data_IF_729680360381
#
_entry.id   IF_729680360381
#
_cell.length_a   1.000
_cell.length_b   1.000
_cell.length_c   1.000
_cell.angle_alpha   90.00
_cell.angle_beta   90.00
_cell.angle_gamma   90.00
#
_symmetry.space_group_name_H-M   'P 1'
#
loop_
_entity.id
_entity.type
_entity.pdbx_description
1 polymer ?
#
# COMPACT_ATOMS: atom_id res chain seq x y z
N UNK A 1 34.92 -0.49 -10.47
CA UNK A 1 34.65 0.49 -10.86
C UNK A 1 33.58 0.68 -9.71
N UNK A 2 34.02 2.02 -9.04
CA UNK A 2 32.97 2.24 -7.91
C UNK A 2 32.05 2.56 -8.34
N UNK A 3 30.35 1.52 -8.72
CA UNK A 3 29.04 2.85 -8.77
C UNK A 3 28.41 3.36 -7.71
N UNK A 4 29.26 4.80 -8.03
CA UNK A 4 28.16 6.21 -7.07
C UNK A 4 26.87 5.64 -7.30
N UNK A 5 26.29 4.95 -6.04
CA UNK A 5 25.03 5.25 -6.07
C UNK A 5 24.20 7.01 -5.95
N UNK A 6 24.07 7.23 -7.24
CA UNK A 6 23.19 8.18 -7.40
C UNK A 6 22.43 8.36 -6.26
N UNK A 7 22.90 9.36 -5.17
CA UNK A 7 22.03 9.48 -4.03
C UNK A 7 21.07 10.07 -4.28
N UNK A 8 20.19 10.84 -5.10
CA UNK A 8 19.52 11.86 -5.29
C UNK A 8 18.11 10.82 -6.15
N UNK A 9 18.16 10.15 -6.47
CA UNK A 9 17.09 9.39 -7.16
C UNK A 9 15.81 9.11 -6.76
N UNK A 10 14.38 9.98 -6.66
CA UNK A 10 13.63 9.33 -5.81
C UNK A 10 12.63 8.17 -6.51
N UNK A 11 12.47 7.53 -5.67
CA UNK A 11 11.95 6.10 -6.62
C UNK A 11 10.12 6.07 -6.18
N UNK A 12 9.35 5.76 -7.17
CA UNK A 12 8.17 5.60 -7.39
C UNK A 12 7.54 4.38 -6.03
N UNK A 13 6.74 4.26 -5.63
CA UNK A 13 6.19 3.69 -4.26
C UNK A 13 4.74 3.28 -4.00
N UNK A 14 3.88 2.56 -4.15
CA UNK A 14 2.63 2.40 -3.80
C UNK A 14 2.11 1.58 -2.54
N UNK A 15 1.66 2.02 -1.60
CA UNK A 15 1.16 1.70 -0.26
C UNK A 15 -0.40 1.19 0.06
N UNK A 16 -0.68 0.28 0.57
CA UNK A 16 -2.55 0.07 1.01
C UNK A 16 -2.33 0.11 2.16
N UNK A 17 -3.36 0.86 2.69
CA UNK A 17 -4.07 0.45 3.98
C UNK A 17 -5.62 -0.65 3.78
N UNK A 18 -5.20 -1.79 3.94
CA UNK A 18 -6.22 -2.36 4.04
C UNK A 18 -7.06 -1.77 5.58
N UNK A 19 -8.36 -1.90 5.02
CA UNK A 19 -9.01 -1.62 6.48
C UNK A 19 -10.50 -3.16 6.43
N UNK A 20 -10.84 -3.14 7.59
CA UNK A 20 -12.05 -4.14 7.82
C UNK A 20 -13.00 -3.61 8.90
N UNK A 21 -14.02 -3.96 9.09
CA UNK A 21 -14.58 -3.91 10.45
C UNK A 21 -14.30 -4.65 11.24
N UNK A 22 -14.52 -4.17 12.28
CA UNK A 22 -14.04 -4.90 13.63
C UNK A 22 -15.21 -6.13 14.02
N UNK A 23 -14.80 -7.26 15.26
CA UNK A 23 -15.37 -8.09 15.81
C UNK A 23 -16.25 -7.18 16.78
N UNK A 24 -15.68 -5.79 17.39
CA UNK A 24 -16.13 -5.35 18.22
C UNK A 24 -17.29 -4.27 17.96
N UNK A 25 -17.29 -3.81 16.79
CA UNK A 25 -17.78 -2.37 16.17
C UNK A 25 -17.53 -1.57 15.85
N UNK A 26 -16.08 -1.52 16.31
CA UNK A 26 -14.79 -0.30 15.81
C UNK A 26 -14.29 -1.05 14.14
N UNK A 27 -13.27 -0.32 13.76
CA UNK A 27 -12.59 -0.76 12.10
C UNK A 27 -11.32 -0.80 12.69
N UNK A 28 -10.55 -1.40 11.93
CA UNK A 28 -9.12 -1.75 11.82
C UNK A 28 -8.32 -1.61 10.70
N UNK A 29 -7.34 -1.16 11.07
CA UNK A 29 -6.60 -1.19 9.82
C UNK A 29 -5.23 -2.27 9.90
N UNK A 30 -4.60 -3.19 9.04
CA UNK A 30 -3.59 -3.75 8.51
C UNK A 30 -2.23 -3.42 8.63
N UNK A 31 -1.96 -3.63 9.81
CA UNK A 31 -0.19 -3.47 9.72
C UNK A 31 0.75 -5.22 10.12
N UNK A 32 2.24 -4.73 9.25
CA UNK A 32 2.70 -5.74 8.90
C UNK A 32 4.27 -5.47 9.87
N UNK A 33 5.13 -5.98 10.45
CA UNK A 33 6.44 -5.59 10.75
C UNK A 33 7.43 -5.79 9.70
N UNK A 34 8.59 -5.14 9.74
CA UNK A 34 9.19 -5.30 8.59
C UNK A 34 10.49 -6.14 9.19
N UNK A 35 10.87 -7.12 8.50
CA UNK A 35 12.10 -8.29 9.26
C UNK A 35 13.11 -7.62 9.63
N UNK A 36 13.45 -7.76 10.97
CA UNK A 36 14.62 -7.10 11.58
C UNK A 36 16.20 -6.70 10.59
N UNK A 37 16.24 -7.84 9.55
CA UNK A 37 17.78 -8.19 8.36
C UNK A 37 17.44 -6.92 7.74
N UNK A 38 16.37 -6.35 7.13
CA UNK A 38 15.93 -5.42 6.48
C UNK A 38 16.73 -3.72 6.47
N UNK A 39 17.35 -3.69 5.57
CA UNK A 39 18.64 -2.39 5.48
C UNK A 39 17.60 -0.74 6.20
N UNK A 40 16.68 -0.78 5.67
CA UNK A 40 15.48 0.03 5.76
C UNK A 40 14.13 -0.02 6.61
N UNK A 41 14.25 0.87 7.48
CA UNK A 41 12.98 0.83 9.09
C UNK A 41 12.14 -0.52 9.47
N UNK A 42 13.93 -1.05 9.77
CA UNK A 42 14.17 -2.67 10.46
C UNK A 42 13.09 -2.99 11.76
N UNK A 43 12.25 -3.32 11.59
CA UNK A 43 11.37 -4.27 12.96
C UNK A 43 10.28 -2.99 13.14
N UNK A 44 10.42 -2.14 12.29
CA UNK A 44 9.09 -1.09 12.27
C UNK A 44 7.66 -1.83 11.53
N UNK A 45 6.18 -1.28 12.23
CA UNK A 45 5.06 -1.69 11.48
C UNK A 45 4.86 -0.92 10.60
N UNK A 46 4.51 -0.89 9.50
CA UNK A 46 4.31 -0.67 7.96
C UNK A 46 2.81 -1.01 7.22
N UNK A 47 2.56 -0.31 6.28
CA UNK A 47 1.24 -1.04 5.35
C UNK A 47 1.75 -1.52 4.71
N UNK A 48 1.68 -2.48 3.96
CA UNK A 48 2.45 -3.66 2.50
C UNK A 48 2.45 -2.62 1.72
N UNK A 49 3.42 -2.73 1.31
CA UNK A 49 3.83 -1.40 -0.30
C UNK A 49 5.23 -1.80 -0.67
N UNK A 50 5.54 -1.79 -2.09
CA UNK A 50 6.75 -1.02 -2.54
C UNK A 50 7.28 -0.54 -3.51
N UNK A 51 7.98 -0.35 -4.14
CA UNK A 51 8.36 0.71 -5.45
C UNK A 51 7.73 -0.16 -6.73
N UNK A 52 7.65 0.92 -7.89
CA UNK A 52 6.87 0.82 -9.10
C UNK A 52 8.23 -0.35 -9.73
N UNK A 53 7.58 -1.05 -10.48
CA UNK A 53 8.10 -1.63 -11.25
C UNK A 53 7.98 -1.76 -12.67
N UNK A 54 8.96 -2.14 -13.62
CA UNK A 54 8.62 -1.70 -15.11
C UNK A 54 7.20 -2.51 -15.70
N UNK A 55 6.98 -3.59 -14.89
CA UNK A 55 6.12 -4.65 -15.73
C UNK A 55 5.02 -3.33 -15.05
N UNK A 56 4.73 -3.06 -14.18
CA UNK A 56 3.58 -2.41 -13.41
C UNK A 56 2.94 -1.22 -14.33
N UNK A 57 3.78 -0.77 -15.33
CA UNK A 57 3.18 0.30 -16.43
C UNK A 57 3.03 -0.41 -18.02
N UNK A 58 3.15 -1.82 -17.62
CA UNK A 58 3.02 -2.38 -19.18
C UNK A 58 1.57 -1.92 -19.83
N UNK A 59 0.81 -1.49 -21.09
CA UNK A 59 0.20 -1.32 -21.69
C UNK A 59 -0.82 -2.23 -21.34
N UNK A 60 -0.31 -3.19 -21.96
CA UNK A 60 -0.84 -4.77 -22.08
C UNK A 60 -2.15 -5.01 -20.91
N UNK A 61 -1.80 -4.54 -19.76
CA UNK A 61 -2.59 -4.35 -17.87
C UNK A 61 -3.67 -4.07 -18.65
N UNK A 62 -4.01 -2.92 -19.28
CA UNK A 62 -5.13 -2.44 -19.79
C UNK A 62 -6.09 -3.39 -20.15
N UNK A 63 -5.82 -4.86 -20.69
CA UNK A 63 -6.69 -5.54 -21.06
C UNK A 63 -7.48 -6.54 -19.77
N UNK A 64 -6.76 -6.29 -18.66
CA UNK A 64 -6.86 -6.93 -17.46
C UNK A 64 -7.06 -5.77 -16.29
N UNK A 65 -7.68 -4.83 -16.63
CA UNK A 65 -8.47 -3.87 -15.44
C UNK A 65 -9.75 -3.79 -15.77
N UNK A 66 -10.77 -3.99 -14.81
CA UNK A 66 -12.24 -4.04 -15.16
C UNK A 66 -12.15 -2.99 -13.89
N UNK A 67 -13.14 -2.03 -14.17
CA UNK A 67 -13.79 -0.88 -13.00
C UNK A 67 -15.35 -1.14 -13.26
N UNK A 68 -15.74 -0.17 -12.11
CA UNK A 68 -17.36 -0.06 -12.10
C UNK A 68 -17.69 1.34 -13.05
N UNK A 69 -16.71 2.46 -13.01
CA UNK A 69 -16.69 3.66 -13.06
C UNK A 69 -15.63 3.67 -14.26
N UNK A 70 -15.70 5.11 -14.91
CA UNK A 70 -14.68 5.56 -15.48
C UNK A 70 -13.55 5.72 -14.98
N UNK A 71 -12.54 4.81 -14.90
CA UNK A 71 -11.25 4.97 -14.41
C UNK A 71 -9.72 5.54 -14.87
N UNK A 72 -10.09 7.03 -14.46
CA UNK A 72 -8.96 7.91 -14.36
C UNK A 72 -8.15 7.96 -13.11
N UNK A 73 -6.59 7.42 -13.49
CA UNK A 73 -5.95 7.17 -12.61
C UNK A 73 -5.10 8.32 -13.18
N UNK A 74 -5.02 10.35 -13.58
CA UNK A 74 -4.46 10.79 -13.40
C UNK A 74 -5.19 11.71 -12.37
N UNK A 75 -6.74 11.98 -12.71
CA UNK A 75 -7.59 12.67 -12.02
C UNK A 75 -7.72 11.68 -10.43
N UNK A 76 -7.40 10.97 -10.44
CA UNK A 76 -7.45 10.53 -9.09
C UNK A 76 -6.66 10.65 -8.08
N UNK A 77 -5.08 10.26 -8.75
CA UNK A 77 -4.01 10.97 -8.38
C UNK A 77 -3.55 12.05 -8.06
N UNK A 78 -4.54 12.94 -8.17
CA UNK A 78 -4.95 14.86 -8.36
C UNK A 78 -3.40 15.09 -9.11
N UNK A 79 -2.40 14.58 -9.61
CA UNK A 79 -1.35 14.95 -9.98
C UNK A 79 -1.08 15.05 -11.98
N UNK A 80 -1.16 16.20 -12.59
CA UNK A 80 -1.23 16.40 -13.87
C UNK A 80 -0.06 16.52 -14.97
N UNK A 81 1.28 15.88 -13.71
CA UNK A 81 2.71 15.53 -13.99
C UNK A 81 2.92 14.36 -14.60
N UNK A 82 1.68 13.04 -14.09
CA UNK A 82 2.01 12.07 -14.15
C UNK A 82 1.80 11.99 -16.12
N UNK A 83 2.14 11.03 -16.33
CA UNK A 83 1.35 10.03 -17.94
C UNK A 83 0.40 9.05 -17.46
N UNK A 84 -0.69 8.97 -18.20
CA UNK A 84 -1.28 7.88 -17.75
C UNK A 84 -1.54 6.72 -17.29
N UNK A 85 0.31 5.98 -18.19
CA UNK A 85 0.79 5.07 -17.79
C UNK A 85 1.15 4.76 -16.49
N UNK A 86 1.85 5.88 -15.79
CA UNK A 86 2.63 6.17 -14.66
C UNK A 86 1.51 6.32 -13.57
N UNK A 87 0.95 6.79 -13.78
CA UNK A 87 -0.52 6.87 -12.90
C UNK A 87 -0.97 5.78 -12.61
N UNK A 88 -1.62 5.05 -14.43
CA UNK A 88 -2.08 3.69 -13.60
C UNK A 88 -1.01 2.17 -13.22
N UNK A 89 0.02 2.58 -13.55
CA UNK A 89 1.23 2.15 -12.70
C UNK A 89 1.25 1.98 -10.97
N UNK A 90 1.09 3.18 -10.62
CA UNK A 90 0.82 2.90 -9.28
C UNK A 90 -0.45 2.48 -8.76
N UNK A 91 -1.20 2.07 -9.54
CA UNK A 91 -2.55 1.06 -9.01
C UNK A 91 -2.11 -0.47 -9.06
N UNK A 92 -1.74 -0.63 -10.22
CA UNK A 92 -1.18 -2.02 -10.36
C UNK A 92 -0.30 -2.60 -9.20
N UNK A 93 1.14 -1.51 -9.32
CA UNK A 93 2.11 -1.57 -8.12
C UNK A 93 1.17 -1.59 -6.74
N UNK A 94 0.24 -0.88 -6.06
CA UNK A 94 -0.44 -1.24 -5.08
C UNK A 94 -1.46 -2.38 -4.86
N UNK A 95 -1.36 -3.37 -6.41
CA UNK A 95 -2.39 -4.47 -6.70
C UNK A 95 -1.34 -5.41 -5.87
N UNK A 96 -0.25 -5.58 -6.88
CA UNK A 96 1.19 -6.47 -6.80
C UNK A 96 1.46 -6.67 -5.38
N UNK A 97 2.06 -5.49 -4.75
CA UNK A 97 2.48 -5.30 -3.44
C UNK A 97 1.18 -5.90 -2.27
N UNK A 98 0.44 -5.68 -2.20
CA UNK A 98 -0.55 -6.22 -1.59
C UNK A 98 -0.88 -7.48 -1.62
N UNK A 99 -0.64 -8.21 -2.72
CA UNK A 99 -0.79 -9.67 -2.99
C UNK A 99 0.33 -10.23 -2.48
N UNK A 100 1.84 -9.62 -2.84
CA UNK A 100 3.31 -10.29 -2.26
C UNK A 100 2.94 -9.89 -0.88
N UNK A 101 2.91 -9.16 -0.58
CA UNK A 101 3.44 -9.01 0.96
C UNK A 101 2.33 -9.70 2.17
N UNK A 102 0.69 -9.20 1.85
CA UNK A 102 0.01 -9.67 2.77
C UNK A 102 -1.02 -10.90 1.95
N UNK A 103 -0.73 -11.01 0.86
CA UNK A 103 -1.14 -12.41 0.07
C UNK A 103 -2.98 -11.84 -0.22
N UNK A 104 -3.61 -10.74 0.07
CA UNK A 104 -4.44 -10.20 -0.31
C UNK A 104 -4.48 -9.92 -2.19
N UNK A 105 -5.46 -10.42 -2.89
CA UNK A 105 -5.76 -10.28 -4.40
C UNK A 105 -6.56 -9.12 -4.61
N UNK A 106 -6.61 -8.14 -5.12
CA UNK A 106 -7.54 -7.43 -5.44
C UNK A 106 -8.07 -7.30 -6.93
N UNK A 107 -8.85 -8.59 -7.23
CA UNK A 107 -9.09 -8.60 -8.54
C UNK A 107 -10.22 -10.07 -8.32
N UNK A 108 -10.83 -9.83 -9.63
CA UNK A 108 -11.67 -11.25 -9.90
C UNK A 108 -12.08 -11.55 -11.60
N UNK A 109 -13.45 -12.33 -11.57
CA UNK A 109 -13.61 -12.61 -13.11
C UNK A 109 -14.78 -11.25 -12.99
N UNK A 110 -15.38 -10.52 -12.16
CA UNK A 110 -16.35 -9.48 -12.64
C UNK A 110 -16.35 -8.61 -11.53
N UNK A 111 -16.53 -7.26 -11.58
CA UNK A 111 -16.22 -6.26 -10.88
C UNK A 111 -17.20 -6.60 -9.25
N UNK A 112 -16.02 -6.38 -8.64
CA UNK A 112 -17.30 -6.61 -7.15
C UNK A 112 -17.15 -8.06 -7.10
N UNK A 113 -16.69 -9.13 -7.60
CA UNK A 113 -16.78 -10.32 -7.71
C UNK A 113 -15.15 -10.71 -7.35
N UNK A 114 -14.80 -10.80 -5.67
CA UNK A 114 -13.19 -10.45 -5.69
C UNK A 114 -12.68 -12.18 -5.84
N UNK A 115 -12.11 -12.56 -6.03
CA UNK A 115 -11.31 -14.16 -5.85
C UNK A 115 -11.60 -14.62 -4.70
N UNK A 116 -12.13 -15.19 -4.06
CA UNK A 116 -12.43 -16.18 -2.69
C UNK A 116 -11.41 -17.55 -3.02
N UNK A 117 -10.75 -16.96 -1.61
CA UNK A 117 -10.01 -18.21 -0.87
C UNK A 117 -10.63 -19.22 0.27
N UNK A 118 -12.09 -19.16 0.23
CA UNK A 118 -12.52 -20.29 0.76
C UNK A 118 -12.01 -21.70 0.35
N UNK A 119 -11.86 -21.83 -0.75
CA UNK A 119 -11.40 -23.08 -1.58
C UNK A 119 -10.35 -23.38 -1.17
N UNK A 120 -9.88 -23.94 -0.37
CA UNK A 120 -8.03 -24.59 -0.10
C UNK A 120 -7.12 -24.66 -1.40
N UNK A 121 -8.03 -25.38 -2.74
CA UNK A 121 -7.55 -25.52 -3.84
C UNK A 121 -6.86 -24.05 -4.62
N UNK A 122 -7.65 -22.96 -4.12
CA UNK A 122 -7.75 -21.78 -4.99
C UNK A 122 -6.77 -21.18 -4.60
N UNK A 123 -6.12 -21.05 -2.87
CA UNK A 123 -5.79 -20.11 -2.10
C UNK A 123 -4.46 -21.24 -2.64
N UNK A 124 -4.25 -22.77 -1.88
CA UNK A 124 -2.79 -22.85 -2.45
C UNK A 124 -2.76 -22.55 -3.71
N UNK A 125 -2.94 -22.54 -5.01
CA UNK A 125 -3.16 -22.20 -6.09
C UNK A 125 -2.42 -20.69 -5.57
N UNK A 126 -3.00 -19.84 -5.56
CA UNK A 126 -2.82 -18.34 -5.27
C UNK A 126 -1.52 -17.99 -4.64
N UNK A 127 -1.24 -18.97 -3.06
CA UNK A 127 -0.29 -19.07 -2.80
C UNK A 127 0.61 -18.99 -3.55
N UNK A 128 0.53 -20.25 -4.62
CA UNK A 128 2.09 -20.74 -5.18
C UNK A 128 2.05 -19.67 -6.54
N UNK A 129 1.38 -18.88 -7.08
CA UNK A 129 1.35 -17.61 -7.35
C UNK A 129 2.67 -16.60 -6.71
N UNK A 130 1.49 -16.07 -5.36
CA UNK A 130 2.27 -15.59 -4.48
C UNK A 130 4.32 -15.77 -4.60
N UNK A 131 4.50 -16.70 -4.16
CA UNK A 131 5.39 -17.22 -4.23
C UNK A 131 6.47 -17.22 -5.39
N UNK A 132 5.69 -17.19 -6.59
CA UNK A 132 6.55 -17.29 -7.87
C UNK A 132 7.17 -15.33 -8.30
N UNK A 133 5.92 -14.74 -7.92
CA UNK A 133 5.74 -13.54 -7.68
C UNK A 133 6.72 -12.90 -7.22
N UNK A 134 6.94 -13.05 -5.69
CA UNK A 134 8.30 -12.28 -4.79
C UNK A 134 9.26 -13.04 -5.54
N UNK A 135 9.97 -14.25 -6.40
CA UNK A 135 10.96 -15.22 -6.81
C UNK A 135 11.22 -13.99 -8.07
N UNK A 136 10.33 -13.33 -8.29
CA UNK A 136 10.47 -12.67 -9.62
C UNK A 136 10.30 -13.75 -10.77
N UNK A 137 9.69 -14.94 -10.88
CA UNK A 137 9.62 -16.08 -11.80
C UNK A 137 8.10 -15.53 -12.76
N UNK A 138 7.09 -15.09 -12.17
CA UNK A 138 5.91 -14.57 -12.61
C UNK A 138 5.68 -13.11 -12.53
N UNK A 139 5.04 -12.76 -13.57
CA UNK A 139 4.80 -10.95 -13.14
C UNK A 139 2.95 -11.36 -13.13
N UNK A 140 2.76 -10.23 -12.72
CA UNK A 140 0.70 -10.02 -12.85
C UNK A 140 -0.27 -10.00 -13.55
N UNK A 141 0.00 -10.06 -14.61
CA UNK A 141 -0.47 -10.13 -15.85
C UNK A 141 -0.27 -11.39 -16.02
N UNK A 142 0.68 -12.50 -16.21
CA UNK A 142 0.59 -13.56 -16.13
C UNK A 142 -0.66 -14.31 -15.37
N UNK A 143 -0.57 -14.26 -14.20
CA UNK A 143 -1.98 -14.67 -13.02
C UNK A 143 -2.91 -14.39 -13.75
N UNK A 144 -3.21 -13.02 -13.87
CA UNK A 144 -4.93 -12.63 -14.60
C UNK A 144 -4.97 -12.96 -16.07
N UNK A 145 -3.99 -13.74 -16.40
CA UNK A 145 -4.06 -14.70 -17.61
C UNK A 145 -4.61 -16.22 -17.75
N UNK A 146 -3.66 -16.99 -16.90
CA UNK A 146 -3.93 -17.92 -16.44
C UNK A 146 -5.51 -18.49 -16.01
N UNK A 147 -5.93 -17.27 -14.85
CA UNK A 147 -7.10 -17.20 -13.81
C UNK A 147 -7.85 -16.64 -14.54
N UNK A 148 -7.76 -16.42 -16.03
CA UNK A 148 -8.71 -15.31 -16.21
C UNK A 148 -9.93 -14.45 -15.79
N UNK A 149 -9.06 -13.51 -14.94
CA UNK A 149 -9.20 -12.36 -13.98
C UNK A 149 -9.00 -11.46 -14.28
N UNK A 150 -9.36 -10.50 -13.86
CA UNK A 150 -8.89 -8.99 -13.60
C UNK A 150 -8.88 -8.41 -12.58
N UNK A 151 -8.02 -6.97 -12.53
CA UNK A 151 -7.76 -6.21 -11.66
C UNK A 151 -8.61 -5.53 -11.17
N UNK A 152 -8.79 -4.30 -10.20
CA UNK A 152 -10.03 -3.63 -9.69
C UNK A 152 -9.30 -2.78 -9.02
N UNK A 153 -8.74 -1.81 -9.58
CA UNK A 153 -8.00 -0.58 -9.19
C UNK A 153 -8.79 0.66 -8.94
N UNK A 154 -9.85 0.08 -9.08
CA UNK A 154 -11.33 0.84 -8.55
C UNK A 154 -11.79 0.85 -7.35
N UNK A 155 -10.98 -0.39 -6.22
CA UNK A 155 -11.19 -0.60 -4.91
C UNK A 155 -9.86 0.26 -4.67
N UNK A 156 -9.02 1.14 -4.96
CA UNK A 156 -8.14 1.65 -3.80
C UNK A 156 -8.21 3.37 -4.43
N UNK A 157 -8.43 3.52 -3.20
CA UNK A 157 -9.27 5.37 -2.86
C UNK A 157 -7.62 5.72 -2.43
N UNK A 158 -6.79 6.80 -3.47
CA UNK A 158 -5.90 7.70 -3.06
C UNK A 158 -6.53 8.22 -1.95
N UNK A 159 -5.36 8.42 -0.71
CA UNK A 159 -5.36 9.23 0.35
C UNK A 159 -4.36 9.80 1.05
N UNK A 160 -2.80 9.78 0.26
CA UNK A 160 -2.09 10.82 0.51
C UNK A 160 -0.49 10.29 0.02
N UNK A 161 0.45 11.55 -0.23
CA UNK A 161 1.19 11.47 -1.09
C UNK A 161 2.68 11.66 -0.32
N UNK A 162 3.27 10.74 0.25
CA UNK A 162 4.67 11.61 0.86
C UNK A 162 6.05 10.78 0.29
N UNK A 163 6.77 12.30 0.62
CA UNK A 163 8.23 12.31 -0.19
C UNK A 163 9.19 11.67 0.63
N UNK A 164 9.95 11.15 0.50
CA UNK A 164 11.00 11.07 1.76
C UNK A 164 11.92 12.75 1.72
N UNK A 165 12.49 12.95 2.64
CA UNK A 165 13.38 13.80 2.86
C UNK A 165 14.63 13.88 2.10
N UNK A 166 15.61 14.60 1.81
CA UNK A 166 16.50 14.95 1.10
C UNK A 166 17.78 14.55 2.52
N UNK A 167 17.79 14.53 3.24
CA UNK A 167 18.68 13.35 3.74
C UNK A 167 18.77 12.16 4.12
N UNK A 168 17.66 11.58 3.77
CA UNK A 168 17.43 9.70 3.99
C UNK A 168 18.64 9.71 2.42
N UNK A 169 19.14 8.39 2.99
CA UNK A 169 20.00 7.83 2.08
C UNK A 169 18.57 6.90 0.72
N UNK A 170 17.76 6.47 0.89
CA UNK A 170 16.75 5.98 0.21
C UNK A 170 15.65 6.89 0.13
N UNK A 171 15.28 7.12 -0.86
CA UNK A 171 13.95 8.33 -1.37
C UNK A 171 12.86 7.49 -1.92
N UNK A 172 11.78 7.96 -1.46
CA UNK A 172 10.50 7.18 -2.10
C UNK A 172 9.48 8.27 -2.61
N UNK A 173 8.49 8.61 -3.64
CA UNK A 173 7.86 9.25 -3.59
C UNK A 173 6.20 8.20 -3.73
N UNK A 174 5.85 7.86 -2.18
CA UNK A 174 4.91 7.04 -1.96
C UNK A 174 3.43 7.53 -2.00
N UNK A 175 2.43 7.29 -2.75
CA UNK A 175 1.08 6.85 -2.80
C UNK A 175 0.47 5.96 -2.15
N UNK A 176 -0.20 6.34 -1.36
CA UNK A 176 -0.91 5.50 -0.27
C UNK A 176 -2.30 5.84 -0.62
N UNK A 177 -3.02 4.37 -0.15
CA UNK A 177 -4.44 4.06 -0.94
C UNK A 177 -5.53 3.83 0.20
N UNK A 178 -6.59 3.51 0.16
CA UNK A 178 -7.40 2.97 1.35
C UNK A 178 -8.23 1.68 0.24
N UNK A 179 -8.07 0.66 1.03
CA UNK A 179 -8.43 -0.53 0.50
C UNK A 179 -9.99 -1.29 1.60
N UNK A 180 -10.62 -1.43 1.54
CA UNK A 180 -11.67 -2.27 2.08
C UNK A 180 -11.04 -3.73 1.53
N UNK A 181 -10.52 -4.51 2.63
CA UNK A 181 -10.48 -6.30 2.67
C UNK A 181 -11.81 -6.93 1.75
N UNK A 182 -11.33 -7.73 1.08
CA UNK A 182 -11.65 -8.02 -0.06
C UNK A 182 -12.86 -9.54 0.66
N UNK A 183 -13.67 -9.76 0.67
CA UNK A 183 -14.92 -10.76 1.61
C UNK A 183 -14.22 -12.13 0.81
N UNK A 184 -13.97 -12.94 1.88
CA UNK A 184 -13.58 -14.44 1.47
C UNK A 184 -11.85 -14.48 1.54
N UNK A 185 -11.04 -13.13 1.98
CA UNK A 185 -9.57 -12.99 2.10
C UNK A 185 -9.56 -12.96 3.10
N UNK A 186 -7.99 -13.85 3.56
CA UNK A 186 -7.29 -13.38 4.58
C UNK A 186 -6.07 -13.15 4.66
N UNK A 187 -5.40 -11.78 5.40
CA UNK A 187 -4.08 -11.60 4.97
C UNK A 187 -3.12 -12.19 5.91
N UNK A 188 -1.66 -12.83 5.35
CA UNK A 188 -1.12 -13.22 6.04
C UNK A 188 0.22 -13.17 5.79
N UNK A 189 1.17 -12.36 6.53
CA UNK A 189 2.63 -11.54 6.17
C UNK A 189 3.50 -13.09 5.60
N UNK A 190 3.96 -12.37 4.39
CA UNK A 190 4.58 -13.41 3.51
C UNK A 190 5.99 -14.13 4.10
N UNK A 191 6.34 -13.65 5.56
CA UNK A 191 7.64 -14.11 6.26
C UNK A 191 8.76 -13.86 5.52
N UNK A 192 9.03 -13.63 4.49
CA UNK A 192 10.08 -12.75 4.01
C UNK A 192 10.42 -11.39 3.85
N UNK A 193 9.24 -10.81 3.70
CA UNK A 193 9.93 -9.07 4.21
C UNK A 193 9.15 -8.49 5.21
N UNK A 194 8.13 -9.13 5.70
CA UNK A 194 7.30 -9.21 6.82
C UNK A 194 6.72 -10.26 7.57
N UNK A 195 6.94 -10.16 9.01
CA UNK A 195 7.76 -11.12 9.80
C UNK A 195 6.05 -11.40 11.02
N UNK A 196 5.53 -10.66 11.04
CA UNK A 196 4.38 -10.43 11.91
C UNK A 196 3.72 -9.73 11.67
N UNK A 197 1.70 -9.76 11.27
CA UNK A 197 1.00 -8.96 11.13
C UNK A 197 -0.22 -8.80 12.12
N UNK A 198 -0.85 -7.70 12.09
CA UNK A 198 -2.14 -7.56 13.21
C UNK A 198 -3.21 -6.79 11.90
N UNK A 199 -4.34 -7.24 12.69
CA UNK A 199 -5.35 -5.91 12.60
C UNK A 199 -5.32 -5.08 14.34
N UNK A 200 -5.57 -3.89 13.83
CA UNK A 200 -5.47 -3.04 15.06
C UNK A 200 -6.39 -1.75 14.45
N UNK A 201 -6.99 -1.26 15.74
CA UNK A 201 -7.97 0.07 15.66
C UNK A 201 -6.50 1.09 15.63
N UNK A 202 -6.72 2.25 14.38
CA UNK A 202 -5.83 3.01 14.85
C UNK A 202 -5.34 4.21 16.19
N UNK A 203 -6.45 3.65 17.13
CA UNK A 203 -6.21 4.75 18.35
C UNK A 203 -5.28 3.99 18.90
N UNK A 204 -5.66 2.09 18.91
CA UNK A 204 -4.80 1.14 19.53
C UNK A 204 -3.16 1.17 18.99
N UNK A 205 -3.21 1.56 17.49
CA UNK A 205 -1.71 1.84 17.50
C UNK A 205 -0.89 2.87 17.83
N UNK A 206 -1.52 3.85 18.04
CA UNK A 206 -0.89 4.99 18.60
C UNK A 206 -0.47 5.00 20.16
N UNK A 207 -1.30 4.34 20.86
CA UNK A 207 -1.24 4.05 22.04
C UNK A 207 0.06 3.29 22.31
N UNK A 208 0.02 2.00 21.44
CA UNK A 208 0.95 1.12 21.22
C UNK A 208 2.43 1.23 20.78
N UNK A 209 2.33 2.36 20.12
CA UNK A 209 3.63 3.58 19.76
C UNK A 209 4.26 4.23 21.08
N UNK A 210 3.09 4.75 21.23
CA UNK A 210 3.44 5.75 22.70
C UNK A 210 4.22 4.59 24.02
N UNK A 211 3.41 4.00 24.19
CA UNK A 211 4.13 2.50 24.91
C UNK A 211 5.42 2.12 24.51
N UNK A 212 6.16 2.24 23.16
CA UNK A 212 7.02 1.88 22.63
C UNK A 212 6.87 0.33 22.23
N UNK A 213 5.56 -0.78 22.46
CA UNK A 213 5.56 -1.35 21.79
C UNK A 213 5.63 -1.95 20.48
N UNK A 214 5.41 -1.08 19.81
CA UNK A 214 5.31 -1.17 18.19
C UNK A 214 6.43 0.46 17.87
N UNK A 215 7.19 0.35 17.01
CA UNK A 215 7.87 1.40 16.40
C UNK A 215 7.04 1.68 14.84
N UNK A 216 6.64 2.99 14.58
CA UNK A 216 5.99 3.51 13.79
C UNK A 216 6.84 4.27 13.07
N UNK A 217 6.62 4.65 11.72
CA UNK A 217 7.67 5.85 10.96
C UNK A 217 7.11 6.59 10.73
N UNK A 218 7.64 8.25 10.43
CA UNK A 218 6.65 8.98 10.48
C UNK A 218 5.53 8.85 9.19
N UNK A 219 5.79 8.75 8.55
CA UNK A 219 4.49 8.83 7.24
C UNK A 219 3.66 7.66 7.57
N UNK A 220 3.49 6.51 8.43
CA UNK A 220 2.90 5.49 9.01
C UNK A 220 2.06 6.23 9.97
N UNK A 221 3.16 6.83 11.16
CA UNK A 221 2.36 6.93 12.28
C UNK A 221 1.04 8.31 11.76
N UNK A 222 1.90 9.34 10.87
CA UNK A 222 0.89 10.30 10.77
C UNK A 222 0.03 10.09 9.73
N UNK A 223 0.02 9.57 9.31
CA UNK A 223 -1.86 8.31 8.50
C UNK A 223 -2.40 7.75 9.70
N UNK A 224 -1.60 7.15 10.46
CA UNK A 224 -2.62 6.28 11.42
C UNK A 224 -3.47 7.40 12.62
N UNK A 225 -2.26 8.96 12.68
CA UNK A 225 -3.04 9.72 13.31
C UNK A 225 -4.24 10.25 12.97
N UNK A 226 -4.58 10.36 11.70
CA UNK A 226 -5.30 10.98 11.06
C UNK A 226 -6.43 10.18 10.03
N UNK A 227 -6.39 8.62 10.20
CA UNK A 227 -7.05 7.56 10.49
C UNK A 227 -7.49 7.79 11.77
N UNK A 228 -7.63 7.89 12.83
CA UNK A 228 -7.65 7.86 14.00
C UNK A 228 -8.76 9.15 14.20
N UNK A 229 -8.91 10.29 13.41
CA UNK A 229 -10.19 10.75 13.95
C UNK A 229 -11.48 10.49 12.95
N UNK A 230 -11.50 9.38 12.29
CA UNK A 230 -12.77 8.56 11.85
C UNK A 230 -13.25 7.67 12.86
N UNK A 231 -14.79 8.11 12.97
CA UNK A 231 -15.61 7.30 13.50
C UNK A 231 -15.93 6.01 13.20
N UNK A 232 -16.11 5.57 11.75
CA UNK A 232 -16.39 4.39 11.03
C UNK A 232 -15.55 4.34 9.50
N UNK A 233 -15.81 3.46 8.85
CA UNK A 233 -15.14 3.13 7.76
C UNK A 233 -16.10 4.09 6.51
N UNK A 234 -17.34 4.17 6.84
CA UNK A 234 -18.14 4.53 6.02
C UNK A 234 -17.90 6.00 6.00
N UNK A 235 -17.90 7.15 6.89
CA UNK A 235 -17.32 8.01 7.30
C UNK A 235 -15.99 8.49 6.81
N UNK A 236 -15.11 7.58 6.67
CA UNK A 236 -13.41 7.31 6.38
C UNK A 236 -13.54 7.29 4.24
N UNK A 237 -14.20 6.85 4.10
CA UNK A 237 -14.59 6.59 2.69
C UNK A 237 -15.01 7.49 1.75
N UNK A 238 -16.12 8.33 2.93
CA UNK A 238 -16.54 9.14 2.25
C UNK A 238 -15.82 10.91 2.36
N UNK A 239 -15.25 11.09 3.04
CA UNK A 239 -14.42 11.99 3.37
C UNK A 239 -12.91 11.92 2.58
N UNK A 240 -12.89 10.86 2.34
CA UNK A 240 -11.25 10.44 1.17
C UNK A 240 -11.70 10.52 -0.04
N UNK A 241 -12.75 10.22 -0.37
CA UNK A 241 -13.35 11.05 -1.95
C UNK A 241 -13.17 12.40 -2.51
N UNK A 242 -13.71 13.13 -1.13
CA UNK A 242 -13.26 14.36 -1.67
C UNK A 242 -12.09 15.42 -0.63
N UNK A 243 -10.77 14.74 -0.58
CA UNK A 243 -9.45 14.90 0.02
C UNK A 243 -9.01 15.23 -1.01
N UNK A 244 -8.43 16.66 -1.03
CA UNK A 244 -7.37 17.25 -1.33
C UNK A 244 -5.92 16.77 -0.81
N UNK A 245 -5.06 15.94 -2.33
CA UNK A 245 -4.03 15.37 -2.17
C UNK A 245 -2.78 16.06 -2.80
N UNK A 246 -2.02 16.31 -1.65
CA UNK A 246 -0.70 17.72 -1.57
C UNK A 246 0.23 16.20 -1.27
N UNK A 247 1.31 16.62 -2.31
CA UNK A 247 2.92 16.24 -1.85
C UNK A 247 3.27 16.60 -0.51
N UNK A 248 3.62 15.67 0.18
CA UNK A 248 4.02 15.95 1.72
C UNK A 248 5.38 15.66 2.27
N UNK A 249 6.82 16.52 1.98
CA UNK A 249 8.00 16.32 2.33
C UNK A 249 7.93 16.80 3.41
N UNK A 250 8.49 15.55 4.33
CA UNK A 250 8.64 16.19 6.35
C UNK A 250 10.31 17.41 6.00
N UNK A 251 9.81 17.95 7.11
CA UNK A 251 11.17 18.96 7.13
C UNK A 251 11.48 18.40 8.36
N UNK A 252 13.24 19.09 8.65
CA UNK A 252 13.95 18.59 10.18
C UNK A 252 13.04 19.63 10.84
N UNK A 253 12.58 19.70 11.89
CA UNK A 253 12.52 20.64 12.60
C UNK A 253 13.70 21.47 13.44
N UNK A 254 13.95 22.39 12.65
CA UNK A 254 15.12 23.05 12.97
C UNK A 254 15.22 23.24 14.61
N UNK A 255 16.19 23.33 15.02
CA UNK A 255 16.52 23.67 16.62
C UNK A 255 16.36 25.12 16.85
N UNK A 256 15.28 25.62 17.17
CA UNK A 256 14.89 27.18 17.96
C UNK A 256 16.05 27.13 18.81
N UNK A 257 17.48 27.01 18.91
CA UNK A 257 18.32 27.61 19.38
C UNK A 257 17.72 29.31 19.86
N UNK A 258 17.21 29.28 21.84
CA UNK A 258 17.40 30.23 22.07
C UNK A 258 17.86 31.73 21.52
N UNK A 259 17.37 32.19 20.43
CA UNK A 259 18.55 33.93 20.49
C UNK A 259 17.21 34.92 21.32
N UNK A 260 17.53 34.67 22.62
CA UNK A 260 16.29 36.05 23.71
C UNK A 260 17.61 36.87 24.02
N UNK A 261 18.16 37.80 23.68
CA UNK A 261 18.86 38.74 24.34
C UNK A 261 18.32 40.26 23.88
#
# INVERSE_FOLDING_TARGET
>A
MNLTENKNVIKDAATVILIRPSKSGDWEIFLARRHRNQTFMAGAYVFPGGQLEETDNDLLLENYIKTTDVFDPCRLLQDSNLSGEKARGFFIAAIRETFEEAGIFLGGKTTGNFVSFHDERVLKRFNDYRHQLNASQIILMEIAQKEEISFFPDTLIPYAHWITPDFEKKRFSARFFLAKLPPGQTPVADAMELTVSLWITPQKALEMHREQKIILMPPTFKTIEELSAFKDIDELFSATKTKIIYPILPQLAGNRSEERR
#
